data_IF_104333569126
#
_entry.id   IF_104333569126
#
_cell.length_a   1.000
_cell.length_b   1.000
_cell.length_c   1.000
_cell.angle_alpha   90.00
_cell.angle_beta   90.00
_cell.angle_gamma   90.00
#
_symmetry.space_group_name_H-M   'P 1'
#
loop_
_entity.id
_entity.type
_entity.pdbx_description
1 polymer ?
#
# COMPACT_ATOMS: atom_id res chain seq x y z
N UNK A 1 6.24 11.95 9.97
CA UNK A 1 6.59 13.38 10.21
C UNK A 1 6.77 14.38 8.50
N UNK A 2 7.17 13.28 7.55
CA UNK A 2 6.97 13.60 6.16
C UNK A 2 5.74 14.01 5.61
N UNK A 3 5.10 13.10 5.58
CA UNK A 3 3.85 13.71 5.25
C UNK A 3 3.07 14.38 5.85
N UNK A 4 2.77 15.05 7.01
CA UNK A 4 2.42 16.00 7.60
C UNK A 4 3.45 17.38 7.28
N UNK A 5 4.47 17.14 7.32
CA UNK A 5 5.51 18.41 6.48
C UNK A 5 4.93 19.12 5.06
N UNK A 6 4.41 17.86 4.23
CA UNK A 6 4.08 17.89 2.72
C UNK A 6 2.60 18.24 3.17
N UNK A 7 2.14 17.50 3.44
CA UNK A 7 0.43 17.81 3.28
C UNK A 7 -0.18 18.22 4.26
N UNK A 8 0.18 18.46 5.34
CA UNK A 8 -0.26 19.27 6.57
C UNK A 8 -0.70 20.62 5.95
N UNK A 9 -1.71 21.39 7.60
CA UNK A 9 -2.32 22.85 7.25
C UNK A 9 -1.59 23.77 7.31
N UNK A 10 -0.37 23.61 7.02
CA UNK A 10 1.15 24.75 7.06
C UNK A 10 1.89 23.51 6.62
N UNK A 11 1.86 22.87 5.53
CA UNK A 11 2.73 22.10 4.96
C UNK A 11 3.56 22.95 3.74
N UNK A 12 4.42 22.05 2.87
CA UNK A 12 4.85 22.78 2.01
C UNK A 12 3.92 22.82 0.71
N UNK A 13 3.03 21.78 0.35
CA UNK A 13 2.16 22.09 -0.61
C UNK A 13 0.69 21.75 0.32
N UNK A 14 0.36 21.76 1.32
CA UNK A 14 -0.95 21.41 1.99
C UNK A 14 -1.33 22.67 2.07
N UNK A 15 -0.58 24.36 2.79
CA UNK A 15 -0.79 25.77 2.66
C UNK A 15 -1.56 26.00 1.50
N UNK A 16 -0.74 25.61 0.10
CA UNK A 16 -1.51 26.15 -0.99
C UNK A 16 -3.31 25.60 -1.24
N UNK A 17 -3.14 24.49 -1.14
CA UNK A 17 -4.34 23.91 -1.04
C UNK A 17 -5.30 24.18 -0.18
N UNK A 18 -5.19 24.37 1.36
CA UNK A 18 -6.23 25.41 2.13
C UNK A 18 -6.38 26.66 1.55
N UNK A 19 -5.23 27.36 1.36
CA UNK A 19 -5.52 28.74 0.68
C UNK A 19 -6.40 28.58 -0.18
N UNK A 20 -6.45 27.68 -1.44
CA UNK A 20 -7.01 27.33 -2.39
C UNK A 20 -8.70 26.88 -2.52
N UNK A 21 -8.98 26.07 -1.36
CA UNK A 21 -10.24 25.29 -1.25
C UNK A 21 -10.49 25.21 0.15
N UNK A 22 -10.25 26.31 0.94
CA UNK A 22 -10.48 25.94 2.54
C UNK A 22 -9.91 24.37 3.05
N UNK A 23 -9.76 23.28 2.16
CA UNK A 23 -9.86 22.22 2.84
C UNK A 23 -8.52 21.54 2.94
N UNK A 24 -8.35 20.65 4.47
CA UNK A 24 -7.10 20.22 4.94
C UNK A 24 -7.15 18.68 4.97
N UNK A 25 -5.71 18.15 4.18
CA UNK A 25 -5.88 16.91 4.57
C UNK A 25 -5.84 15.71 5.90
N UNK A 26 -5.33 16.54 6.97
CA UNK A 26 -5.00 15.64 8.40
C UNK A 26 -5.95 15.83 8.80
N UNK A 27 -6.46 14.38 9.82
CA UNK A 27 -7.30 13.80 10.34
C UNK A 27 -8.52 13.72 9.55
N UNK A 28 -8.73 13.81 8.62
CA UNK A 28 -9.80 13.03 7.60
C UNK A 28 -9.04 11.68 7.11
N UNK A 29 -10.14 10.67 6.59
CA UNK A 29 -10.20 9.22 6.38
C UNK A 29 -9.32 9.34 4.83
N UNK A 30 -9.19 10.58 4.09
CA UNK A 30 -8.13 10.59 3.18
C UNK A 30 -6.44 10.24 3.78
N UNK A 31 -6.49 11.45 4.64
CA UNK A 31 -5.02 10.81 4.85
C UNK A 31 -4.72 9.46 5.58
N UNK A 32 -5.77 8.70 6.30
CA UNK A 32 -5.18 7.40 6.67
C UNK A 32 -5.19 6.39 5.50
N UNK A 33 -5.69 6.81 3.78
CA UNK A 33 -4.85 6.16 2.80
C UNK A 33 -3.59 6.46 2.11
N UNK A 34 -3.80 7.74 2.38
CA UNK A 34 -2.51 8.57 1.92
C UNK A 34 -1.50 7.75 2.38
N UNK A 35 -1.75 8.04 3.98
CA UNK A 35 -0.42 7.23 4.74
C UNK A 35 -0.12 5.75 4.35
N UNK A 36 -1.32 4.87 4.35
CA UNK A 36 -1.24 3.31 4.16
C UNK A 36 -0.40 3.22 2.37
N UNK A 37 -0.59 4.08 1.52
CA UNK A 37 0.24 3.80 0.17
C UNK A 37 1.50 4.53 0.67
N UNK A 38 2.09 5.43 1.28
CA UNK A 38 2.97 6.16 1.51
C UNK A 38 4.15 4.93 2.53
N UNK A 39 3.61 4.27 3.32
CA UNK A 39 3.94 3.10 3.71
C UNK A 39 4.44 1.60 3.37
N UNK A 40 3.45 1.52 2.35
CA UNK A 40 3.01 0.38 1.61
C UNK A 40 3.88 0.50 0.33
N UNK A 41 4.47 1.61 -0.09
CA UNK A 41 5.10 1.93 -1.50
C UNK A 41 6.19 1.49 -1.52
N UNK A 42 6.78 1.44 -0.91
CA UNK A 42 8.57 0.51 -1.04
C UNK A 42 8.40 -0.96 -1.22
N UNK A 43 7.59 -1.33 -0.39
CA UNK A 43 7.12 -3.31 -0.91
C UNK A 43 6.41 -3.20 -2.11
N UNK A 44 6.04 -2.50 -2.57
CA UNK A 44 5.48 -2.56 -3.58
C UNK A 44 6.00 -2.69 -4.85
N UNK A 45 7.43 -1.46 -5.00
CA UNK A 45 8.20 -0.79 -5.49
C UNK A 45 9.32 -2.40 -5.22
N UNK A 46 9.76 -2.63 -4.94
CA UNK A 46 10.88 -3.77 -4.43
C UNK A 46 10.35 -5.19 -5.13
N UNK A 47 9.04 -5.45 -5.19
CA UNK A 47 8.81 -6.94 -5.73
C UNK A 47 8.49 -6.44 -7.68
N UNK A 48 8.07 -5.14 -7.98
CA UNK A 48 7.95 -4.73 -8.79
C UNK A 48 9.43 -4.65 -9.95
N UNK A 49 9.45 -3.82 -9.31
CA UNK A 49 11.65 -4.05 -9.85
C UNK A 49 12.32 -4.93 -9.65
N UNK A 50 11.96 -6.09 -8.32
CA UNK A 50 12.78 -7.43 -8.85
C UNK A 50 12.05 -8.33 -10.11
N UNK A 51 10.75 -8.21 -10.22
CA UNK A 51 10.11 -9.08 -11.58
C UNK A 51 10.56 -8.52 -12.73
N UNK A 52 10.50 -7.16 -12.72
CA UNK A 52 11.11 -6.58 -13.89
C UNK A 52 12.65 -6.92 -14.19
N UNK A 53 13.42 -7.50 -13.00
CA UNK A 53 14.95 -7.58 -13.53
C UNK A 53 14.89 -9.33 -14.29
N UNK A 54 14.07 -10.13 -14.08
CA UNK A 54 13.76 -10.94 -14.15
C UNK A 54 12.99 -11.47 -15.40
N UNK A 55 12.47 -10.69 -16.46
CA UNK A 55 11.98 -10.21 -17.42
C UNK A 55 12.95 -11.20 -18.59
N UNK A 56 12.28 -12.16 -19.21
CA UNK A 56 12.86 -12.55 -20.79
C UNK A 56 13.13 -11.46 -21.56
N UNK A 57 14.18 -10.96 -22.41
CA UNK A 57 14.32 -10.04 -23.28
C UNK A 57 13.64 -9.94 -24.33
N UNK A 58 13.67 -11.58 -24.53
CA UNK A 58 13.50 -12.19 -26.02
C UNK A 58 12.18 -11.89 -26.95
N UNK A 59 10.73 -11.46 -26.32
CA UNK A 59 9.95 -10.72 -26.27
C UNK A 59 10.23 -9.12 -26.90
N UNK A 60 10.75 -8.71 -26.39
CA UNK A 60 10.87 -7.35 -25.99
C UNK A 60 11.70 -7.03 -27.53
N UNK A 61 13.18 -7.94 -27.96
CA UNK A 61 14.17 -7.75 -28.77
C UNK A 61 12.98 -7.64 -29.87
N UNK A 62 12.08 -9.14 -30.15
CA UNK A 62 11.09 -9.15 -30.99
C UNK A 62 10.21 -8.06 -31.55
N UNK A 63 9.78 -7.32 -30.59
CA UNK A 63 8.46 -6.20 -30.68
C UNK A 63 9.78 -5.02 -31.43
N UNK A 64 10.80 -4.83 -30.99
CA UNK A 64 11.77 -4.00 -31.36
C UNK A 64 11.99 -4.60 -32.62
N UNK A 65 11.99 -5.45 -33.31
CA UNK A 65 12.47 -5.92 -34.68
C UNK A 65 10.97 -5.53 -35.39
N UNK A 66 9.91 -5.71 -35.27
CA UNK A 66 8.82 -5.34 -35.42
C UNK A 66 8.33 -3.26 -35.54
N UNK A 67 9.31 -2.84 -35.07
CA UNK A 67 8.94 -1.62 -34.84
C UNK A 67 8.01 -1.34 -33.87
N UNK A 68 7.69 -1.94 -32.81
CA UNK A 68 6.65 -1.73 -31.73
C UNK A 68 7.40 -0.28 -30.93
N UNK A 69 6.67 0.27 -30.37
CA UNK A 69 7.52 1.85 -29.74
C UNK A 69 7.78 1.14 -28.43
N UNK A 70 8.70 2.00 -27.36
CA UNK A 70 8.91 1.66 -26.18
C UNK A 70 7.72 1.18 -25.25
N UNK A 71 6.37 2.55 -25.83
CA UNK A 71 5.21 2.45 -24.93
C UNK A 71 4.23 1.48 -25.38
N UNK A 72 4.37 0.72 -26.73
CA UNK A 72 3.73 -0.86 -26.86
C UNK A 72 4.64 -2.07 -26.27
N UNK A 73 5.77 -1.85 -26.31
CA UNK A 73 6.72 -3.16 -25.47
C UNK A 73 6.37 -3.19 -23.92
N UNK A 74 6.42 -1.80 -23.04
CA UNK A 74 5.73 -1.80 -22.08
C UNK A 74 4.64 -2.08 -21.31
N UNK A 75 3.44 -1.95 -22.02
CA UNK A 75 1.81 -1.72 -21.68
C UNK A 75 1.56 -2.99 -22.01
N UNK A 76 1.84 -3.95 -23.57
CA UNK A 76 1.27 -4.59 -24.00
C UNK A 76 2.39 -6.04 -23.67
N UNK A 77 3.64 -6.35 -23.16
CA UNK A 77 4.29 -7.23 -23.61
C UNK A 77 5.12 -7.41 -21.84
N UNK A 78 5.67 -6.14 -21.02
CA UNK A 78 6.58 -6.13 -19.79
C UNK A 78 5.22 -6.09 -18.88
N UNK A 79 3.94 -5.51 -18.65
CA UNK A 79 3.35 -5.10 -17.73
C UNK A 79 2.09 -6.41 -17.79
N UNK A 80 1.81 -7.10 -18.33
CA UNK A 80 1.11 -8.25 -18.61
C UNK A 80 1.79 -9.50 -18.07
N UNK A 81 3.32 -9.36 -18.34
CA UNK A 81 4.01 -10.52 -17.49
C UNK A 81 4.57 -10.24 -16.17
N UNK A 82 4.51 -9.43 -15.69
CA UNK A 82 4.85 -8.54 -14.62
C UNK A 82 3.31 -8.67 -13.54
N UNK A 83 2.31 -9.22 -14.41
CA UNK A 83 0.42 -8.93 -13.50
C UNK A 83 0.44 -9.32 -12.11
N UNK A 84 1.48 -10.99 -12.17
CA UNK A 84 1.25 -11.23 -10.75
C UNK A 84 2.61 -11.14 -10.02
N UNK A 85 3.46 -10.47 -10.24
CA UNK A 85 4.20 -9.69 -9.52
C UNK A 85 3.80 -8.83 -8.94
N UNK A 86 2.95 -7.70 -9.34
CA UNK A 86 2.18 -6.39 -9.13
C UNK A 86 1.45 -6.92 -7.85
N UNK A 87 0.37 -7.95 -8.52
CA UNK A 87 -0.59 -8.45 -7.79
C UNK A 87 0.22 -8.77 -6.20
N UNK A 88 1.12 -10.05 -6.50
CA UNK A 88 1.69 -10.07 -4.96
C UNK A 88 2.20 -8.91 -4.22
N UNK A 89 3.08 -8.24 -4.94
CA UNK A 89 3.81 -6.72 -4.38
C UNK A 89 2.29 -6.08 -3.78
N UNK A 90 1.50 -5.89 -4.37
CA UNK A 90 0.24 -5.11 -3.57
C UNK A 90 -0.35 -5.52 -2.20
N UNK A 91 -0.41 -7.10 -2.28
CA UNK A 91 -0.62 -7.61 -0.86
C UNK A 91 0.40 -7.66 -0.20
N UNK A 92 1.52 -7.57 0.26
CA UNK A 92 2.33 -6.92 0.29
C UNK A 92 2.14 -5.95 1.49
N UNK A 93 1.91 -4.82 0.11
CA UNK A 93 2.18 -3.31 0.82
C UNK A 93 0.74 -3.01 1.59
N UNK A 94 -0.11 -3.58 1.02
CA UNK A 94 -1.09 -3.78 1.92
C UNK A 94 -1.35 -4.46 3.36
N UNK A 95 -0.72 -5.79 3.41
CA UNK A 95 -0.32 -6.38 4.78
C UNK A 95 0.48 -5.12 5.47
N UNK A 96 1.42 -4.88 4.89
CA UNK A 96 2.12 -3.45 5.50
C UNK A 96 1.44 -2.48 6.00
N UNK A 97 0.80 -2.11 5.47
CA UNK A 97 -0.31 -1.26 5.56
C UNK A 97 -1.13 -1.08 7.00
N UNK A 98 -1.84 -2.52 6.92
CA UNK A 98 -2.67 -2.81 7.86
C UNK A 98 -1.63 -2.64 9.19
N UNK A 99 -0.67 -2.65 9.26
CA UNK A 99 -0.05 -2.89 10.60
C UNK A 99 0.51 -1.60 10.76
N UNK A 100 0.02 -0.72 10.06
CA UNK A 100 0.60 0.93 10.24
C UNK A 100 -0.01 1.89 11.26
N UNK A 101 0.64 1.81 12.41
CA UNK A 101 -0.10 2.72 13.65
C UNK A 101 0.28 4.12 13.80
N UNK A 102 1.65 4.19 13.94
CA UNK A 102 2.28 5.60 14.19
C UNK A 102 2.30 6.95 12.85
N UNK A 103 2.87 6.61 11.70
CA UNK A 103 2.42 7.46 11.03
C UNK A 103 1.10 7.84 10.64
N UNK A 104 -0.18 7.17 10.65
CA UNK A 104 -1.26 7.35 10.67
C UNK A 104 -1.95 8.27 11.94
N UNK A 105 -1.62 7.51 13.29
CA UNK A 105 -1.78 8.32 14.23
C UNK A 105 -1.19 10.25 14.57
N UNK A 106 0.27 10.34 13.73
CA UNK A 106 0.37 11.54 14.03
C UNK A 106 -0.01 12.16 12.99
N UNK A 107 -0.78 11.78 11.31
CA UNK A 107 -1.14 12.50 10.53
C UNK A 107 -2.54 12.81 10.43
N UNK A 108 -3.24 11.59 10.81
CA UNK A 108 -5.02 10.96 10.74
C UNK A 108 -5.58 11.45 12.00
N UNK A 109 -4.65 11.16 13.05
CA UNK A 109 -5.11 11.10 14.50
C UNK A 109 -5.92 10.13 14.95
N UNK A 110 -6.60 10.13 15.66
CA UNK A 110 -7.28 8.77 16.05
C UNK A 110 -8.87 9.18 16.55
N UNK A 111 -9.56 9.33 15.62
CA UNK A 111 -11.39 9.78 15.48
C UNK A 111 -11.50 8.32 15.72
N UNK A 112 -12.67 8.82 16.87
CA UNK A 112 -13.83 6.92 16.68
C UNK A 112 -14.65 7.39 15.39
N UNK A 113 -14.79 6.14 15.22
CA UNK A 113 -15.58 6.08 13.11
C UNK A 113 -15.07 6.72 12.21
N UNK A 114 -14.13 7.19 12.12
CA UNK A 114 -13.68 8.63 11.15
C UNK A 114 -12.87 7.99 10.83
N UNK A 115 -11.02 7.97 11.47
CA UNK A 115 -10.09 7.37 11.17
C UNK A 115 -9.30 6.61 12.20
N UNK A 116 -9.95 6.36 12.82
CA UNK A 116 -9.45 5.28 14.25
C UNK A 116 -9.11 4.31 13.01
N UNK A 117 -7.98 3.58 12.66
CA UNK A 117 -7.77 1.71 12.50
C UNK A 117 -8.10 0.91 13.52
N UNK A 118 -7.81 -0.36 13.47
CA UNK A 118 -7.39 -1.63 14.23
C UNK A 118 -6.44 -1.51 15.25
N UNK A 119 -5.22 -0.96 14.50
CA UNK A 119 -3.85 -1.25 14.83
C UNK A 119 -4.36 0.01 15.96
N UNK A 120 -4.54 1.18 16.13
CA UNK A 120 -4.77 2.21 16.67
C UNK A 120 -5.59 2.00 17.93
N UNK A 121 -6.72 0.75 17.97
CA UNK A 121 -7.38 0.84 19.04
C UNK A 121 -6.95 -0.97 19.93
N UNK A 122 -5.88 -1.27 19.35
CA UNK A 122 -4.84 -2.39 20.05
C UNK A 122 -3.93 -1.68 20.93
N UNK A 123 -3.29 -0.35 20.38
CA UNK A 123 -2.65 0.13 20.94
C UNK A 123 -3.31 0.70 22.16
N UNK A 124 -4.43 1.33 21.75
CA UNK A 124 -5.21 2.23 22.90
C UNK A 124 -5.76 1.14 24.20
N UNK A 125 -6.26 -0.11 23.54
CA UNK A 125 -6.67 -1.39 24.53
C UNK A 125 -5.64 -1.96 25.67
N UNK A 126 -3.73 -1.03 24.85
CA UNK A 126 -3.01 -1.83 25.56
C UNK A 126 -3.05 -1.53 27.21
N UNK A 127 -3.21 0.24 27.09
CA UNK A 127 -3.71 0.21 28.46
C UNK A 127 -4.92 0.57 29.43
N UNK A 128 -5.65 0.01 28.43
CA UNK A 128 -7.64 0.31 29.15
C UNK A 128 -7.52 -1.62 29.27
N UNK A 129 -7.54 -2.23 28.72
CA UNK A 129 -7.61 -3.29 29.19
C UNK A 129 -6.93 -4.36 27.51
N UNK A 130 -5.97 -5.13 28.46
CA UNK A 130 -5.21 -6.08 27.56
C UNK A 130 -5.66 -7.14 27.06
N UNK A 131 -7.22 -7.71 27.88
CA UNK A 131 -7.80 -8.56 27.11
C UNK A 131 -8.41 -8.46 25.72
N UNK A 132 -8.82 -6.76 25.75
CA UNK A 132 -9.34 -6.50 24.37
C UNK A 132 -8.46 -6.41 23.65
N UNK A 133 -6.78 -6.03 23.65
CA UNK A 133 -5.93 -5.63 22.82
C UNK A 133 -5.37 -6.81 22.48
N UNK A 134 -5.20 -7.99 22.86
CA UNK A 134 -4.32 -9.21 22.18
C UNK A 134 -5.74 -10.12 21.60
N UNK A 135 -7.26 -10.17 22.10
CA UNK A 135 -8.19 -10.59 21.49
C UNK A 135 -8.21 -10.11 19.95
N UNK A 136 -8.50 -8.72 20.11
CA UNK A 136 -8.18 -7.91 18.53
C UNK A 136 -7.06 -8.01 17.63
N UNK A 137 -5.73 -8.26 18.52
CA UNK A 137 -4.86 -8.38 17.76
C UNK A 137 -3.98 -9.87 17.28
N UNK A 138 -5.33 -10.92 17.70
CA UNK A 138 -5.53 -12.20 17.05
C UNK A 138 -6.12 -12.26 15.93
N UNK A 139 -7.35 -11.64 15.98
CA UNK A 139 -7.80 -11.15 14.96
C UNK A 139 -7.58 -10.53 13.57
N UNK A 140 -6.75 -9.55 13.78
CA UNK A 140 -6.37 -8.83 12.74
C UNK A 140 -4.88 -10.23 12.00
N UNK A 141 -3.93 -10.66 13.09
CA UNK A 141 -3.33 -12.08 12.33
C UNK A 141 -4.04 -12.87 11.60
N UNK A 142 -5.06 -13.63 12.35
CA UNK A 142 -5.87 -14.20 11.14
C UNK A 142 -6.13 -13.64 10.21
N UNK A 143 -6.59 -12.73 9.85
CA UNK A 143 -7.17 -12.04 9.01
C UNK A 143 -5.96 -11.93 7.64
N UNK A 144 -4.58 -11.07 8.33
CA UNK A 144 -3.54 -10.94 7.77
C UNK A 144 -3.12 -12.50 6.82
N UNK A 145 -2.50 -13.21 8.09
CA UNK A 145 -2.50 -14.58 7.16
C UNK A 145 -3.43 -14.95 6.30
N UNK A 146 -4.54 -15.27 6.28
CA UNK A 146 -5.76 -15.79 5.89
C UNK A 146 -5.71 -15.16 4.09
N UNK A 147 -5.98 -13.92 4.08
CA UNK A 147 -5.00 -12.92 3.33
C UNK A 147 -4.36 -13.26 1.85
N UNK A 148 -3.14 -13.41 2.92
CA UNK A 148 -1.99 -13.91 2.14
C UNK A 148 -1.89 -15.36 1.77
N UNK A 149 -2.79 -15.93 2.49
CA UNK A 149 -2.53 -17.55 1.84
C UNK A 149 -3.83 -17.75 0.86
N UNK A 150 -4.61 -16.77 0.70
CA UNK A 150 -5.64 -17.17 -0.36
C UNK A 150 -5.38 -16.59 -1.48
N UNK A 151 -4.44 -15.60 -1.19
CA UNK A 151 -3.67 -15.11 -2.12
C UNK A 151 -2.74 -15.80 -2.96
N UNK A 152 -2.22 -16.30 -2.20
CA UNK A 152 -1.01 -17.52 -2.72
C UNK A 152 -1.38 -18.44 -3.61
N UNK A 153 -2.80 -18.98 -3.49
CA UNK A 153 -2.92 -20.21 -4.50
C UNK A 153 -3.62 -19.95 -6.04
N UNK A 154 -4.42 -18.64 -6.14
CA UNK A 154 -4.72 -18.29 -7.76
C UNK A 154 -3.50 -17.98 -8.09
N UNK A 155 -2.66 -17.03 -7.64
CA UNK A 155 -0.87 -16.75 -7.97
C UNK A 155 -0.09 -17.66 -8.21
N UNK A 156 -0.48 -18.96 -7.43
CA UNK A 156 0.71 -20.06 -7.94
C UNK A 156 0.40 -21.14 -9.12
N UNK A 157 -1.30 -21.22 -9.18
CA UNK A 157 -1.73 -21.62 -10.52
C UNK A 157 -1.41 -21.05 -11.69
N UNK A 158 -0.93 -19.80 -11.82
CA UNK A 158 -0.82 -18.95 -12.68
C UNK A 158 0.59 -18.97 -13.52
N UNK A 159 1.43 -19.19 -12.44
CA UNK A 159 2.56 -19.87 -12.96
C UNK A 159 3.09 -21.21 -13.32
N UNK A 160 2.17 -22.20 -13.37
CA UNK A 160 2.26 -23.53 -13.31
C UNK A 160 0.82 -23.75 -15.19
N UNK A 161 0.77 -22.95 -15.74
CA UNK A 161 -0.06 -22.52 -16.62
C UNK A 161 0.42 -22.34 -18.07
#
# INVERSE_FOLDING_TARGET
MALLALLGRDGLLGKYIFQATGWSMPFTSVAVVVTGVFVGMPFLALIVESNFRHLPTDLEEAAMIDRASTRDVFSLIALPQIRNGIATGAVLAWARALGEFGATMMFAGSLPGRTQTWAMQVYIDMDIDMGSAYTLSAIMLVIAVSVVFALRKPLTQAFTT
#
